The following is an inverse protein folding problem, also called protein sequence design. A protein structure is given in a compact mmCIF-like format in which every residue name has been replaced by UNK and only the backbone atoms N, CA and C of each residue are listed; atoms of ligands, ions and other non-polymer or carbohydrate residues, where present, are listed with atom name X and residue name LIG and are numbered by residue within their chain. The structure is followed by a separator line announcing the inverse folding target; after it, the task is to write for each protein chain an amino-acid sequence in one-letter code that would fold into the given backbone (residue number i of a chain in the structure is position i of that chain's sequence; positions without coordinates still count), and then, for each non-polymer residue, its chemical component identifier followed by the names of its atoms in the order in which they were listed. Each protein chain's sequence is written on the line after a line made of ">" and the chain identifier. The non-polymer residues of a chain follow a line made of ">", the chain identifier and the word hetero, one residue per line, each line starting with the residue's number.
data_IF_267623851097
#
_entry.id   IF_267623851097
#
_cell.length_a   1.000
_cell.length_b   1.000
_cell.length_c   1.000
_cell.angle_alpha   90.00
_cell.angle_beta   90.00
_cell.angle_gamma   90.00
#
_symmetry.space_group_name_H-M   'P 1'
#
loop_
_entity.id
_entity.type
_entity.pdbx_description
1 polymer ?
#
# COMPACT_ATOMS: atom_id res chain seq x y z
N UNK A 1 -10.93 -36.27 14.40
CA UNK A 1 -10.06 -35.11 14.25
C UNK A 1 -10.30 -33.94 13.65
N UNK A 2 -10.40 -32.98 14.05
CA UNK A 2 -10.69 -31.73 13.52
C UNK A 2 -9.42 -31.01 13.57
N UNK A 3 -9.26 -30.62 11.83
CA UNK A 3 -7.82 -29.87 12.22
C UNK A 3 -7.84 -28.47 12.77
N UNK A 4 -6.98 -28.12 12.38
CA UNK A 4 -7.11 -26.77 13.13
C UNK A 4 -6.86 -25.75 12.07
N UNK A 5 -8.13 -24.97 12.35
CA UNK A 5 -8.27 -23.70 11.82
C UNK A 5 -7.18 -22.96 11.38
N UNK A 6 -6.36 -22.48 10.15
CA UNK A 6 -5.28 -21.46 10.29
C UNK A 6 -6.07 -20.17 10.51
N UNK A 7 -5.58 -19.81 11.86
CA UNK A 7 -6.32 -18.40 12.02
C UNK A 7 -5.73 -17.23 11.10
N UNK A 8 -6.54 -16.68 10.25
CA UNK A 8 -6.52 -15.50 8.82
C UNK A 8 -5.28 -14.72 9.21
N UNK A 9 -4.05 -15.07 8.80
CA UNK A 9 -2.99 -13.87 9.07
C UNK A 9 -3.19 -12.53 9.06
N UNK A 10 -4.55 -11.85 9.50
CA UNK A 10 -4.81 -10.73 9.11
C UNK A 10 -3.99 -9.47 10.12
N UNK A 11 -2.60 -9.89 10.28
CA UNK A 11 -1.51 -8.85 10.95
C UNK A 11 -1.17 -7.73 9.87
N UNK A 12 -1.03 -7.87 8.47
CA UNK A 12 -0.24 -7.33 7.51
C UNK A 12 -1.07 -5.83 6.98
N UNK A 13 -1.94 -5.72 6.96
CA UNK A 13 -3.15 -4.26 6.46
C UNK A 13 -3.09 -3.29 7.77
N UNK A 14 -2.81 -3.26 9.01
CA UNK A 14 -2.80 -2.49 10.09
C UNK A 14 -1.59 -1.87 9.85
N UNK A 15 -0.23 -2.24 9.49
CA UNK A 15 0.69 -2.00 9.19
C UNK A 15 0.80 -1.04 7.81
N UNK A 16 0.62 -1.36 7.25
CA UNK A 16 0.65 -0.52 5.42
C UNK A 16 -0.05 0.85 5.39
N UNK A 17 -0.97 0.95 6.60
CA UNK A 17 -2.15 1.71 6.32
C UNK A 17 -1.27 3.16 7.00
N UNK A 18 -0.71 2.59 8.42
CA UNK A 18 0.34 3.47 9.19
C UNK A 18 1.54 4.44 8.41
N UNK A 19 1.98 3.25 7.41
CA UNK A 19 2.77 4.32 7.01
C UNK A 19 2.35 5.09 5.40
N UNK A 20 1.56 4.79 4.93
CA UNK A 20 0.53 5.74 4.18
C UNK A 20 -0.07 7.13 4.72
N UNK A 21 -0.36 7.32 5.96
CA UNK A 21 -0.84 8.48 6.57
C UNK A 21 0.91 8.65 6.91
N UNK A 22 1.70 8.35 7.52
CA UNK A 22 3.12 8.52 7.84
C UNK A 22 3.63 9.78 6.31
N UNK A 23 3.66 9.16 5.42
CA UNK A 23 3.83 9.64 3.88
C UNK A 23 3.32 10.97 3.97
N UNK A 24 1.88 11.15 4.01
CA UNK A 24 1.17 11.72 3.76
C UNK A 24 1.30 13.09 4.10
N UNK A 25 1.83 12.99 5.89
CA UNK A 25 1.74 13.61 6.68
C UNK A 25 3.10 15.03 6.48
N UNK A 26 4.33 14.28 6.20
CA UNK A 26 5.25 14.52 5.92
C UNK A 26 5.55 14.74 4.78
N UNK A 27 4.98 14.44 3.75
CA UNK A 27 4.68 15.99 2.48
C UNK A 27 3.59 16.94 2.89
N UNK A 28 2.41 16.88 3.29
CA UNK A 28 1.87 17.65 3.89
C UNK A 28 2.80 19.14 4.54
N UNK A 29 3.56 18.40 5.40
CA UNK A 29 4.62 19.05 6.89
C UNK A 29 5.88 19.92 5.60
N UNK A 30 6.18 19.31 4.62
CA UNK A 30 7.05 19.97 3.83
C UNK A 30 6.40 20.87 2.72
N UNK A 31 5.63 20.40 2.13
CA UNK A 31 4.68 22.16 1.15
C UNK A 31 4.02 22.83 2.00
N UNK A 32 3.66 22.71 3.32
CA UNK A 32 3.30 23.90 4.46
C UNK A 32 4.76 24.69 4.53
N UNK A 33 5.83 23.87 5.05
CA UNK A 33 7.20 24.45 5.32
C UNK A 33 7.38 25.89 4.06
N UNK A 34 7.19 25.23 3.28
CA UNK A 34 7.87 25.65 1.38
C UNK A 34 6.77 27.08 1.33
N UNK A 35 5.57 26.67 1.84
CA UNK A 35 4.64 27.77 1.81
C UNK A 35 4.72 28.74 3.01
N UNK A 36 4.96 28.49 3.50
CA UNK A 36 5.16 29.47 5.10
C UNK A 36 6.67 30.33 4.49
N UNK A 37 7.49 29.59 4.04
CA UNK A 37 8.83 29.97 3.90
C UNK A 37 8.83 31.73 2.60
N UNK A 38 7.69 31.40 1.62
CA UNK A 38 7.58 32.71 1.46
C UNK A 38 8.70 33.39 0.31
N UNK A 39 9.59 32.32 -0.36
CA UNK A 39 10.72 32.68 -1.02
C UNK A 39 9.94 32.58 -2.33
N UNK A 40 10.30 33.55 -3.28
CA UNK A 40 9.93 33.28 -4.90
C UNK A 40 11.32 33.01 -5.34
N UNK A 41 11.92 31.49 -5.60
CA UNK A 41 12.78 31.21 -6.60
C UNK A 41 12.88 29.94 -6.83
N UNK A 42 12.93 29.50 -8.42
CA UNK A 42 13.20 28.45 -9.26
C UNK A 42 13.01 27.15 -8.61
N UNK A 43 14.13 27.02 -7.32
CA UNK A 43 14.44 26.54 -6.42
C UNK A 43 13.84 25.66 -5.55
N UNK A 44 12.30 26.36 -5.19
CA UNK A 44 11.24 26.27 -4.49
C UNK A 44 10.29 25.44 -5.40
N UNK A 45 9.99 25.98 -6.55
CA UNK A 45 9.20 25.37 -7.38
C UNK A 45 9.16 23.61 -7.78
N UNK A 46 10.99 23.60 -8.23
CA UNK A 46 11.56 22.40 -8.15
C UNK A 46 11.25 22.08 -6.73
N UNK A 47 11.63 22.21 -5.46
CA UNK A 47 10.96 21.15 -4.58
C UNK A 47 9.71 21.10 -4.56
N UNK A 48 9.15 22.01 -4.35
CA UNK A 48 7.40 21.51 -5.11
C UNK A 48 6.93 20.63 -5.30
N UNK A 49 7.27 20.61 -6.75
CA UNK A 49 7.14 19.72 -7.83
C UNK A 49 7.86 17.86 -7.75
N UNK A 50 8.77 17.98 -6.63
CA UNK A 50 9.42 16.97 -6.47
C UNK A 50 8.76 16.03 -5.10
N UNK A 51 8.45 17.21 -4.23
CA UNK A 51 7.24 16.69 -2.93
C UNK A 51 6.01 16.62 -3.77
N UNK A 52 5.31 17.02 -4.85
CA UNK A 52 4.15 16.64 -5.28
C UNK A 52 4.25 15.27 -5.66
N UNK A 53 5.49 15.07 -6.63
CA UNK A 53 5.95 14.03 -7.47
C UNK A 53 6.15 12.68 -6.00
N UNK A 54 6.93 13.17 -5.27
CA UNK A 54 6.92 11.74 -4.26
C UNK A 54 6.01 11.34 -3.41
N UNK A 55 4.73 12.42 -3.27
CA UNK A 55 3.62 12.04 -2.75
C UNK A 55 2.55 10.86 -3.50
N UNK A 56 2.72 11.43 -4.82
CA UNK A 56 2.33 10.53 -5.91
C UNK A 56 2.96 9.07 -6.16
N UNK A 57 3.97 9.08 -5.95
CA UNK A 57 4.66 8.07 -6.28
C UNK A 57 4.40 7.31 -4.85
N UNK A 58 3.87 7.65 -4.11
CA UNK A 58 3.79 6.62 -2.29
C UNK A 58 2.45 6.20 -2.72
N UNK A 59 1.60 6.88 -3.50
CA UNK A 59 0.27 6.70 -3.53
C UNK A 59 0.16 5.39 -4.39
N UNK A 60 1.14 5.54 -5.77
CA UNK A 60 0.71 4.41 -6.50
C UNK A 60 1.02 3.52 -6.05
N UNK A 61 2.59 3.90 -5.52
CA UNK A 61 3.43 2.11 -4.93
C UNK A 61 2.96 1.47 -4.27
N UNK A 62 1.84 1.94 -3.02
CA UNK A 62 0.88 1.57 -2.09
C UNK A 62 -0.26 0.80 -2.61
N UNK A 63 -0.63 1.71 -3.91
CA UNK A 63 -1.94 0.95 -4.72
C UNK A 63 -1.74 -0.22 -5.59
N UNK A 64 -0.84 -0.31 -6.13
CA UNK A 64 0.14 -1.11 -7.27
C UNK A 64 0.17 -2.51 -6.65
N UNK A 65 0.65 -2.51 -5.08
CA UNK A 65 1.49 -2.99 -4.66
C UNK A 65 0.06 -3.99 -3.44
N UNK A 66 -1.29 -2.94 -2.95
CA UNK A 66 -2.42 -3.87 -2.66
C UNK A 66 -3.22 -4.15 -3.88
N UNK A 67 -3.21 -3.98 -5.05
CA UNK A 67 -4.12 -4.59 -6.22
C UNK A 67 -3.03 -6.02 -6.17
N UNK A 68 -1.60 -6.00 -6.22
CA UNK A 68 -0.99 -7.28 -6.49
C UNK A 68 -0.95 -8.34 -5.72
N UNK A 69 -1.18 -8.08 -3.63
CA UNK A 69 -1.69 -8.74 -2.83
C UNK A 69 -3.08 -9.26 -3.04
N UNK A 70 -3.96 -8.87 -3.80
CA UNK A 70 -5.56 -9.01 -4.13
C UNK A 70 -5.34 -10.07 -4.97
N UNK A 71 -4.50 -9.66 -5.94
CA UNK A 71 -4.57 -10.77 -7.08
C UNK A 71 -3.88 -12.07 -6.70
N UNK A 72 -2.78 -11.67 -5.52
CA UNK A 72 -1.82 -13.07 -5.39
C UNK A 72 -3.13 -13.98 -4.67
N UNK A 73 -3.68 -13.28 -3.50
CA UNK A 73 -4.46 -14.10 -2.76
C UNK A 73 -5.71 -14.82 -3.04
N UNK A 74 -6.57 -14.33 -4.44
CA UNK A 74 -7.36 -14.52 -5.27
C UNK A 74 -6.70 -15.95 -6.17
N UNK A 75 -5.13 -15.60 -6.63
CA UNK A 75 -4.69 -17.28 -7.02
C UNK A 75 -4.57 -17.99 -6.08
N UNK A 76 -4.15 -18.07 -5.11
CA UNK A 76 -4.25 -18.95 -3.95
C UNK A 76 -5.28 -19.47 -3.53
N UNK A 77 -6.60 -18.55 -3.01
CA UNK A 77 -7.79 -19.15 -3.07
C UNK A 77 -8.55 -20.19 -4.12
N UNK A 78 -8.35 -19.68 -5.63
CA UNK A 78 -8.54 -20.44 -6.86
C UNK A 78 -7.88 -22.14 -6.50
N UNK A 79 -6.57 -22.14 -6.58
CA UNK A 79 -5.64 -23.04 -6.69
C UNK A 79 -6.18 -24.16 -5.16
N UNK A 80 -6.64 -24.19 -4.34
CA UNK A 80 -7.39 -24.61 -2.79
C UNK A 80 -8.14 -24.93 -3.48
N UNK A 81 -9.56 -24.36 -3.73
CA UNK A 81 -10.73 -24.93 -4.48
C UNK A 81 -10.50 -25.91 -5.67
N UNK A 82 -9.23 -25.85 -6.18
CA UNK A 82 -9.39 -26.66 -7.63
C UNK A 82 -8.45 -28.37 -6.62
N UNK A 83 -7.84 -28.02 -5.74
CA UNK A 83 -6.80 -29.42 -5.05
C UNK A 83 -8.63 -29.82 -4.03
N UNK A 84 -9.58 -29.10 -3.55
CA UNK A 84 -10.13 -29.70 -3.01
C UNK A 84 -11.24 -30.36 -3.73
N UNK A 85 -11.89 -30.08 -4.85
CA UNK A 85 -12.62 -30.59 -5.88
C UNK A 85 -11.43 -32.24 -6.26
N UNK A 86 -10.52 -32.02 -6.74
CA UNK A 86 -9.52 -33.57 -6.90
C UNK A 86 -9.99 -34.24 -5.95
N UNK A 87 -9.86 -34.04 -4.57
CA UNK A 87 -10.06 -34.77 -3.51
C UNK A 87 -10.84 -35.60 -3.33
N UNK A 88 -12.45 -34.69 -3.63
CA UNK A 88 -13.93 -35.13 -3.09
C UNK A 88 -13.67 -35.97 -4.52
N UNK A 89 -13.04 -36.72 -5.56
CA UNK A 89 -13.82 -37.05 -6.70
C UNK A 89 -12.82 -38.33 -7.00
N UNK A 90 -12.02 -38.51 -5.92
CA UNK A 90 -11.17 -39.57 -5.53
C UNK A 90 -11.79 -41.01 -4.64
#
# INVERSE_FOLDING_TARGET
>A
MSLPNPEPRHGSWKIRRRLLFAALIFCAMQISWILWSNKVGSLYEQALLAFIGAATAIINGYVFGAAWENNNQRMNENSGRVKRENYDNL
#
